data_IF_585228903830
#
_entry.id   IF_585228903830
#
_cell.length_a   1.000
_cell.length_b   1.000
_cell.length_c   1.000
_cell.angle_alpha   90.00
_cell.angle_beta   90.00
_cell.angle_gamma   90.00
#
_symmetry.space_group_name_H-M   'P 1'
#
loop_
_entity.id
_entity.type
_entity.pdbx_description
1 polymer ?
#
# COMPACT_ATOMS: atom_id res chain seq x y z
N UNK A 1 -28.88 -9.17 -23.60
CA UNK A 1 -29.82 -8.95 -22.45
C UNK A 1 -30.15 -7.42 -22.27
N UNK A 2 -31.28 -6.68 -22.68
CA UNK A 2 -31.12 -5.37 -22.55
C UNK A 2 -31.40 -4.51 -21.38
N UNK A 3 -30.94 -3.79 -21.28
CA UNK A 3 -30.87 -2.64 -19.90
C UNK A 3 -32.10 -1.50 -20.19
N UNK A 4 -33.02 -1.84 -20.51
CA UNK A 4 -34.46 -1.42 -20.74
C UNK A 4 -35.58 -1.02 -19.50
N UNK A 5 -34.78 -1.25 -18.59
CA UNK A 5 -35.91 -1.36 -17.00
C UNK A 5 -35.36 -0.47 -16.18
N UNK A 6 -35.26 0.80 -16.03
CA UNK A 6 -35.85 1.22 -14.34
C UNK A 6 -35.66 2.99 -14.85
N UNK A 7 -36.46 3.59 -15.17
CA UNK A 7 -37.33 4.85 -14.41
C UNK A 7 -38.50 4.89 -14.89
N UNK A 8 -39.28 5.95 -14.09
CA UNK A 8 -40.54 6.20 -14.01
C UNK A 8 -42.11 5.40 -14.04
N UNK A 9 -43.02 5.96 -13.15
CA UNK A 9 -44.15 5.62 -13.04
C UNK A 9 -44.70 6.53 -11.94
N UNK A 10 -44.69 7.17 -12.17
CA UNK A 10 -45.88 8.60 -11.28
C UNK A 10 -47.36 8.04 -11.07
N UNK A 11 -48.12 8.18 -9.72
CA UNK A 11 -49.71 7.85 -10.34
C UNK A 11 -50.26 8.60 -9.04
N UNK A 12 -50.47 10.03 -9.60
CA UNK A 12 -51.62 10.90 -8.73
C UNK A 12 -52.79 10.33 -9.05
N UNK A 13 -53.51 10.63 -7.60
CA UNK A 13 -54.84 10.75 -7.37
C UNK A 13 -55.54 12.16 -6.69
N UNK A 14 -56.69 12.00 -6.42
CA UNK A 14 -56.99 14.09 -6.30
C UNK A 14 -58.44 13.94 -5.94
N UNK A 15 -58.41 14.68 -5.04
CA UNK A 15 -59.65 15.57 -4.77
C UNK A 15 -59.73 16.60 -3.43
N UNK A 16 -59.19 17.34 -3.46
CA UNK A 16 -59.49 18.45 -3.51
C UNK A 16 -60.22 19.17 -2.62
N UNK A 17 -60.41 20.42 -1.58
CA UNK A 17 -59.62 21.90 -1.59
C UNK A 17 -59.65 22.71 -0.33
N UNK A 18 -59.08 24.15 -0.12
CA UNK A 18 -58.77 24.93 -0.91
C UNK A 18 -57.51 25.32 0.17
N UNK A 19 -56.80 26.37 -0.37
CA UNK A 19 -56.83 27.79 -1.02
C UNK A 19 -55.41 28.59 -1.49
N UNK A 20 -55.81 30.01 -1.85
CA UNK A 20 -55.19 30.61 -2.99
C UNK A 20 -54.36 31.62 -2.78
N UNK A 21 -53.19 31.59 -3.31
CA UNK A 21 -52.01 32.91 -3.63
C UNK A 21 -51.77 32.75 -5.31
N UNK A 22 -51.05 34.23 -5.54
CA UNK A 22 -50.96 35.34 -4.77
C UNK A 22 -51.12 36.54 -6.03
N UNK A 23 -50.64 38.05 -5.91
CA UNK A 23 -49.07 38.44 -5.76
C UNK A 23 -48.87 39.79 -4.82
N UNK A 24 -47.63 39.90 -4.45
CA UNK A 24 -47.51 40.82 -3.58
C UNK A 24 -46.57 41.84 -4.87
N UNK A 25 -47.06 43.18 -4.54
CA UNK A 25 -46.89 44.34 -5.99
C UNK A 25 -46.06 45.20 -5.11
N UNK A 26 -45.01 46.09 -5.72
CA UNK A 26 -44.11 46.84 -5.35
C UNK A 26 -44.66 48.27 -5.59
N UNK A 27 -44.25 49.43 -5.07
CA UNK A 27 -44.06 51.10 -5.20
C UNK A 27 -45.76 51.80 -4.53
N UNK A 28 -44.93 52.23 -3.41
CA UNK A 28 -44.81 53.58 -3.20
C UNK A 28 -46.37 54.97 -2.67
N UNK A 29 -45.99 55.25 -1.77
CA UNK A 29 -46.18 56.76 -1.60
C UNK A 29 -47.61 56.68 -0.01
N UNK A 30 -47.60 58.18 0.47
CA UNK A 30 -46.75 59.12 0.67
C UNK A 30 -46.53 59.54 1.96
N UNK A 31 -45.69 60.63 2.21
CA UNK A 31 -45.51 60.91 3.51
C UNK A 31 -45.38 61.03 5.03
N UNK A 32 -44.35 60.73 5.41
CA UNK A 32 -43.77 60.69 6.82
C UNK A 32 -44.53 62.14 7.54
N UNK A 33 -45.22 62.25 8.44
CA UNK A 33 -44.90 63.42 9.63
C UNK A 33 -43.56 63.37 10.17
N UNK A 34 -43.05 64.60 10.31
CA UNK A 34 -41.82 64.74 11.29
C UNK A 34 -42.37 64.55 12.71
N UNK A 35 -42.03 63.16 13.26
CA UNK A 35 -41.57 63.18 14.88
C UNK A 35 -40.62 63.21 15.25
N UNK A 36 -40.56 63.93 16.13
CA UNK A 36 -38.87 64.54 16.77
C UNK A 36 -37.93 62.89 17.04
N UNK A 37 -36.82 62.85 16.98
CA UNK A 37 -36.33 61.11 17.43
C UNK A 37 -36.04 61.38 19.16
N UNK A 38 -36.62 60.38 19.65
CA UNK A 38 -36.47 60.21 21.03
C UNK A 38 -35.06 60.33 21.41
N UNK A 39 -34.85 60.65 22.39
CA UNK A 39 -33.57 61.29 22.59
C UNK A 39 -32.32 59.95 22.71
N UNK A 40 -31.37 60.03 22.50
CA UNK A 40 -30.32 58.88 22.36
C UNK A 40 -30.24 58.54 24.13
N UNK A 41 -30.96 57.83 24.31
CA UNK A 41 -30.71 56.62 25.59
C UNK A 41 -28.59 56.33 25.35
N UNK A 42 -28.09 57.36 26.00
CA UNK A 42 -26.72 56.75 26.15
C UNK A 42 -26.64 55.77 27.13
N UNK A 43 -25.80 54.42 26.49
CA UNK A 43 -25.51 53.53 27.92
C UNK A 43 -25.29 54.20 29.34
N UNK A 44 -26.05 53.77 30.11
CA UNK A 44 -25.86 54.57 31.28
C UNK A 44 -24.43 54.01 31.61
N UNK A 45 -23.38 55.00 32.22
CA UNK A 45 -22.06 55.30 32.20
C UNK A 45 -21.64 53.93 33.56
N UNK A 46 -20.92 53.32 33.43
CA UNK A 46 -20.61 52.14 34.23
C UNK A 46 -20.21 52.85 35.56
N UNK A 47 -21.00 52.39 36.75
CA UNK A 47 -20.93 52.83 38.27
C UNK A 47 -19.61 52.78 38.26
N UNK A 48 -19.17 53.38 39.57
CA UNK A 48 -17.71 53.15 40.54
C UNK A 48 -17.71 51.40 40.72
N UNK A 49 -18.07 51.03 40.75
CA UNK A 49 -18.62 49.56 41.39
C UNK A 49 -18.15 48.97 40.36
N UNK A 50 -18.50 48.76 39.49
CA UNK A 50 -18.96 47.61 37.88
C UNK A 50 -17.68 48.15 36.95
N UNK A 51 -16.97 49.37 37.47
CA UNK A 51 -15.50 49.50 36.68
C UNK A 51 -14.47 48.67 37.68
N UNK A 52 -14.71 49.35 39.01
CA UNK A 52 -13.85 47.95 40.10
C UNK A 52 -13.47 46.74 39.66
N UNK A 53 -14.93 46.13 39.35
CA UNK A 53 -15.27 44.46 39.05
C UNK A 53 -14.67 44.10 37.49
N UNK A 54 -14.70 45.18 36.53
CA UNK A 54 -14.28 45.14 34.96
C UNK A 54 -12.77 44.73 34.94
N UNK A 55 -11.36 46.02 36.40
CA UNK A 55 -10.93 45.56 36.73
C UNK A 55 -9.96 44.52 37.40
N UNK A 56 -10.75 43.98 38.49
CA UNK A 56 -10.25 42.88 39.09
C UNK A 56 -10.35 41.95 38.27
N UNK A 57 -11.60 41.43 37.24
CA UNK A 57 -11.66 40.18 36.34
C UNK A 57 -10.34 40.43 35.37
N UNK A 58 -10.28 42.00 34.91
CA UNK A 58 -8.75 42.13 34.22
C UNK A 58 -7.79 41.72 34.46
N UNK A 59 -7.56 41.64 36.39
CA UNK A 59 -6.31 41.62 37.08
C UNK A 59 -6.32 40.07 37.06
N UNK A 60 -7.08 38.93 37.06
CA UNK A 60 -7.03 37.58 37.46
C UNK A 60 -6.88 37.20 35.99
N UNK A 61 -7.08 37.59 34.89
CA UNK A 61 -7.78 36.72 33.56
C UNK A 61 -6.20 36.52 33.33
N UNK A 62 -5.76 38.42 32.71
CA UNK A 62 -4.43 38.21 32.46
C UNK A 62 -3.07 36.91 32.92
N UNK A 63 -3.24 37.31 34.08
CA UNK A 63 -1.69 36.66 34.62
C UNK A 63 -2.66 34.70 34.71
N UNK A 64 -3.66 34.16 34.79
CA UNK A 64 -4.47 33.20 34.30
C UNK A 64 -4.17 32.80 32.66
N UNK A 65 -4.52 33.61 31.72
CA UNK A 65 -3.95 33.48 30.71
C UNK A 65 -2.66 33.35 29.99
N UNK A 66 -1.95 34.17 30.96
CA UNK A 66 -0.65 34.35 30.55
C UNK A 66 0.07 33.00 31.59
N UNK A 67 -0.36 32.62 32.65
CA UNK A 67 0.04 31.37 32.76
C UNK A 67 -0.11 29.58 32.00
N UNK A 68 -1.39 30.16 31.54
CA UNK A 68 -1.76 29.12 30.57
C UNK A 68 -0.93 29.06 29.14
N UNK A 69 -0.79 30.23 28.31
CA UNK A 69 0.57 30.49 27.54
C UNK A 69 1.45 30.06 27.93
N UNK A 70 2.06 30.06 29.39
CA UNK A 70 3.16 29.80 29.18
C UNK A 70 3.41 28.15 29.96
N UNK A 71 2.38 27.68 30.37
CA UNK A 71 2.26 26.37 30.52
C UNK A 71 2.43 25.76 28.83
N UNK A 72 1.60 26.17 28.05
CA UNK A 72 1.17 25.67 26.68
C UNK A 72 2.61 25.50 26.26
N UNK A 73 3.38 26.87 26.08
CA UNK A 73 4.93 26.60 25.67
C UNK A 73 5.84 25.89 26.21
N UNK A 74 5.54 25.84 27.89
CA UNK A 74 6.54 24.51 28.57
C UNK A 74 6.40 23.32 27.97
N UNK A 75 4.77 22.97 27.86
CA UNK A 75 4.66 21.77 27.33
C UNK A 75 5.08 21.36 25.65
N UNK A 76 4.58 22.23 24.46
CA UNK A 76 5.47 22.30 23.63
C UNK A 76 7.23 22.58 23.00
N UNK A 77 7.65 23.38 24.17
CA UNK A 77 8.76 22.93 24.01
C UNK A 77 9.74 22.11 24.88
N UNK A 78 8.82 21.22 25.84
CA UNK A 78 9.21 19.84 26.40
C UNK A 78 9.86 19.14 25.38
N UNK A 79 10.88 18.45 25.80
CA UNK A 79 11.64 17.47 25.00
C UNK A 79 11.04 15.85 25.44
N UNK A 80 10.05 16.15 25.96
CA UNK A 80 8.73 14.82 25.77
C UNK A 80 7.80 14.79 24.87
N UNK A 81 8.05 15.62 24.50
CA UNK A 81 6.73 16.11 22.50
C UNK A 81 7.66 16.09 21.71
N UNK A 82 9.07 16.24 22.02
CA UNK A 82 9.91 16.14 20.95
C UNK A 82 10.90 14.90 21.06
N UNK A 83 10.48 13.88 21.88
CA UNK A 83 10.80 12.60 21.55
C UNK A 83 10.34 12.19 20.82
N UNK A 84 11.07 11.65 19.70
CA UNK A 84 10.60 11.63 18.46
C UNK A 84 10.07 9.92 18.81
N UNK A 85 8.73 9.65 19.02
CA UNK A 85 8.89 7.95 19.21
C UNK A 85 9.31 7.14 18.58
N UNK A 86 9.34 6.26 19.43
CA UNK A 86 10.62 5.21 19.27
C UNK A 86 10.26 4.64 17.92
N UNK A 87 11.16 4.77 16.75
CA UNK A 87 11.08 4.21 15.32
C UNK A 87 11.64 2.71 15.32
N UNK A 88 10.81 2.04 15.25
CA UNK A 88 11.29 0.97 14.77
C UNK A 88 11.84 0.06 13.59
N UNK A 89 12.31 -0.64 13.21
CA UNK A 89 12.42 -0.75 11.77
C UNK A 89 12.48 -2.39 11.17
N UNK A 90 12.71 -2.02 10.26
CA UNK A 90 12.07 -3.68 9.57
C UNK A 90 13.04 -3.68 8.01
N UNK A 91 13.51 -4.58 7.99
CA UNK A 91 14.69 -4.90 6.77
C UNK A 91 13.46 -5.98 5.85
N UNK A 92 13.43 -6.57 4.62
CA UNK A 92 13.08 -7.54 3.54
C UNK A 92 13.49 -6.96 2.34
N UNK A 93 14.38 -8.56 1.81
CA UNK A 93 14.99 -8.33 0.55
C UNK A 93 13.89 -9.58 -0.10
N UNK A 94 13.71 -9.20 -1.16
CA UNK A 94 12.53 -9.81 -2.28
C UNK A 94 14.19 -10.21 -2.85
N UNK A 95 14.74 -11.55 -3.29
CA UNK A 95 15.69 -11.47 -4.46
C UNK A 95 14.53 -12.62 -5.64
N UNK A 96 13.96 -11.39 -6.07
CA UNK A 96 13.48 -11.46 -7.80
C UNK A 96 14.67 -12.51 -8.41
N UNK A 97 14.13 -13.06 -9.75
CA UNK A 97 14.62 -13.69 -10.82
C UNK A 97 15.56 -12.62 -11.70
N UNK A 98 15.03 -11.56 -12.10
CA UNK A 98 15.98 -10.39 -12.76
C UNK A 98 16.58 -9.26 -11.73
N UNK A 99 16.93 -10.20 -10.21
CA UNK A 99 17.59 -9.52 -9.45
C UNK A 99 17.36 -9.14 -8.25
N UNK A 100 17.40 -9.18 -6.79
CA UNK A 100 17.25 -8.61 -5.54
C UNK A 100 16.76 -7.29 -5.11
N UNK A 101 16.14 -7.14 -4.52
CA UNK A 101 15.79 -5.64 -3.82
C UNK A 101 15.90 -5.90 -2.27
N UNK A 102 15.93 -4.79 -1.49
CA UNK A 102 15.83 -4.47 -0.24
C UNK A 102 14.97 -3.51 0.00
N UNK A 103 13.94 -3.23 0.50
CA UNK A 103 12.84 -2.80 1.48
C UNK A 103 13.38 -2.61 2.94
N UNK A 104 13.70 -1.40 3.27
CA UNK A 104 13.49 -0.39 4.30
C UNK A 104 12.63 -0.21 5.09
N UNK A 105 11.78 -0.69 6.49
CA UNK A 105 10.30 0.18 6.92
C UNK A 105 10.73 0.72 8.13
N UNK A 106 10.31 2.40 8.59
CA UNK A 106 10.16 2.47 9.25
C UNK A 106 8.95 2.37 9.90
N UNK A 107 8.96 2.22 11.27
CA UNK A 107 7.46 1.99 12.34
C UNK A 107 6.99 3.11 13.29
N UNK A 108 6.32 3.77 13.69
CA UNK A 108 6.47 5.02 14.61
C UNK A 108 5.39 4.49 15.84
N UNK A 109 5.64 3.22 15.82
CA UNK A 109 4.37 2.45 17.33
C UNK A 109 4.23 0.75 16.64
N UNK A 110 4.85 0.08 18.08
CA UNK A 110 4.42 -1.16 18.25
C UNK A 110 3.40 -1.71 18.57
N UNK A 111 2.00 -0.82 18.39
CA UNK A 111 0.90 -0.94 17.73
C UNK A 111 0.05 -2.44 17.49
N UNK A 112 -1.02 -3.05 18.12
CA UNK A 112 -0.74 -4.18 17.51
C UNK A 112 -0.83 -4.44 16.10
N UNK A 113 -1.31 -3.70 15.33
CA UNK A 113 -0.62 -3.56 13.82
C UNK A 113 0.15 -2.87 14.11
N UNK A 114 1.85 -2.49 13.13
CA UNK A 114 2.47 -1.66 13.00
C UNK A 114 2.25 -0.23 12.09
N UNK A 115 2.39 0.56 12.29
CA UNK A 115 1.95 1.90 11.71
C UNK A 115 3.21 2.43 11.02
N UNK A 116 3.46 2.01 9.45
CA UNK A 116 4.49 2.46 8.43
C UNK A 116 4.36 4.17 8.50
N UNK A 117 5.60 5.09 8.50
CA UNK A 117 5.75 6.61 8.90
C UNK A 117 5.21 6.58 7.06
N UNK A 118 3.68 7.33 6.86
CA UNK A 118 2.86 7.91 5.98
C UNK A 118 3.18 9.69 5.20
N UNK A 119 4.94 9.60 5.60
CA UNK A 119 5.42 10.99 5.37
C UNK A 119 6.15 11.57 4.02
N UNK A 120 6.38 10.00 3.26
CA UNK A 120 6.47 10.09 2.31
C UNK A 120 8.30 9.86 2.43
N UNK A 121 8.52 9.02 3.65
CA UNK A 121 10.04 8.53 3.34
C UNK A 121 10.03 7.09 4.34
N UNK A 122 8.86 6.55 5.15
CA UNK A 122 8.98 5.83 5.91
C UNK A 122 8.93 4.26 4.73
N UNK A 123 9.22 4.33 3.74
CA UNK A 123 10.04 3.26 3.30
C UNK A 123 10.30 3.32 1.97
N UNK A 124 12.03 3.27 2.36
CA UNK A 124 12.78 3.64 0.92
C UNK A 124 13.37 1.87 0.40
N UNK A 125 13.99 1.60 -1.18
CA UNK A 125 14.35 0.60 -1.54
C UNK A 125 15.18 0.88 -2.62
N UNK A 126 15.89 -0.12 -2.63
CA UNK A 126 17.17 -0.26 -3.56
C UNK A 126 17.40 -1.95 -3.94
N UNK A 127 17.42 -1.79 -5.42
CA UNK A 127 17.74 -3.34 -6.42
C UNK A 127 19.11 -3.27 -6.97
N UNK A 128 19.49 -4.32 -6.98
CA UNK A 128 20.73 -4.73 -7.63
C UNK A 128 20.44 -6.24 -8.62
N UNK A 129 21.47 -6.52 -9.57
CA UNK A 129 21.31 -7.11 -10.43
C UNK A 129 22.71 -7.88 -10.51
N UNK A 130 23.02 -9.09 -10.76
CA UNK A 130 22.19 -9.85 -11.11
C UNK A 130 20.90 -10.72 -10.62
N UNK A 131 20.37 -11.30 -10.64
CA UNK A 131 19.11 -12.55 -9.57
C UNK A 131 19.80 -13.42 -9.18
N UNK A 132 19.52 -14.15 -8.46
CA UNK A 132 20.34 -15.39 -7.56
C UNK A 132 20.65 -16.26 -8.47
N UNK A 133 19.69 -16.85 -9.66
CA UNK A 133 19.94 -17.94 -9.95
C UNK A 133 21.28 -17.66 -11.43
N UNK A 134 21.39 -16.89 -11.65
CA UNK A 134 23.03 -16.76 -11.83
C UNK A 134 23.88 -16.82 -11.66
N UNK A 135 23.81 -17.36 -9.85
CA UNK A 135 25.40 -18.10 -9.22
C UNK A 135 25.17 -18.98 -9.22
N UNK A 136 24.21 -19.72 -10.03
CA UNK A 136 24.18 -21.28 -9.64
C UNK A 136 25.87 -21.79 -10.67
N UNK A 137 26.62 -21.40 -10.71
CA UNK A 137 27.94 -21.84 -11.17
C UNK A 137 28.94 -21.48 -10.06
N UNK A 138 28.13 -20.34 -9.16
CA UNK A 138 29.39 -19.99 -8.33
C UNK A 138 28.30 -19.80 -6.88
N UNK A 139 27.84 -20.65 -6.40
CA UNK A 139 26.87 -20.41 -5.40
C UNK A 139 27.82 -19.84 -4.32
N UNK A 140 28.61 -19.73 -3.47
CA UNK A 140 29.49 -19.41 -2.73
C UNK A 140 29.64 -17.67 -2.65
N UNK A 141 29.40 -17.01 -3.96
CA UNK A 141 29.29 -15.55 -4.38
C UNK A 141 27.88 -15.10 -4.50
N UNK A 142 26.88 -15.67 -4.00
CA UNK A 142 25.18 -15.44 -3.88
C UNK A 142 25.26 -14.18 -3.08
N UNK A 143 26.23 -14.51 -1.64
CA UNK A 143 25.28 -13.62 -0.62
C UNK A 143 26.82 -12.40 -0.82
N UNK A 144 27.70 -12.47 -1.59
CA UNK A 144 28.51 -11.14 -1.82
C UNK A 144 27.70 -10.11 -2.33
N UNK A 145 26.80 -10.87 -3.41
CA UNK A 145 25.58 -9.49 -3.99
C UNK A 145 24.89 -9.05 -3.03
N UNK A 146 24.28 -9.39 -2.13
CA UNK A 146 23.93 -8.76 -0.59
C UNK A 146 24.26 -7.79 -0.17
N UNK A 147 25.56 -7.56 -0.09
CA UNK A 147 26.30 -6.49 0.56
C UNK A 147 26.12 -5.09 0.35
N UNK A 148 26.26 -4.86 -1.41
CA UNK A 148 25.40 -3.38 -1.68
C UNK A 148 24.51 -3.22 -0.86
N UNK A 149 23.21 -3.78 -0.62
CA UNK A 149 21.79 -3.50 -0.19
C UNK A 149 21.87 -3.27 1.19
N UNK A 150 22.48 -4.24 1.98
CA UNK A 150 23.53 -4.25 3.60
C UNK A 150 23.93 -2.92 3.93
N UNK A 151 24.84 -2.24 3.39
CA UNK A 151 25.53 -0.93 3.55
C UNK A 151 24.41 -0.19 3.35
N UNK A 152 23.85 -0.30 1.97
CA UNK A 152 22.64 0.58 1.90
C UNK A 152 21.42 1.12 3.08
N UNK A 153 21.05 -0.40 3.44
CA UNK A 153 20.24 -0.42 4.71
C UNK A 153 21.03 0.34 6.24
N UNK A 154 22.47 0.42 6.05
CA UNK A 154 23.13 0.45 7.43
C UNK A 154 23.29 2.13 7.25
N UNK A 155 23.12 2.42 6.01
CA UNK A 155 23.10 4.15 5.99
C UNK A 155 21.81 4.34 6.11
N UNK A 156 20.77 4.21 6.41
CA UNK A 156 19.62 4.25 6.46
C UNK A 156 18.69 4.11 7.90
N UNK A 157 19.62 3.37 8.81
CA UNK A 157 19.01 2.78 10.07
C UNK A 157 20.61 3.60 11.51
N UNK A 158 20.19 3.95 11.92
CA UNK A 158 20.88 4.66 12.91
C UNK A 158 21.42 3.27 14.17
N UNK A 159 23.26 3.58 13.87
CA UNK A 159 23.52 2.24 14.17
C UNK A 159 23.34 1.72 15.62
N UNK A 160 22.50 2.32 16.82
CA UNK A 160 22.29 1.92 17.60
C UNK A 160 20.99 1.18 17.65
N UNK A 161 19.78 1.00 16.46
CA UNK A 161 18.81 -0.19 16.15
C UNK A 161 19.70 -0.96 15.10
N UNK A 162 20.45 -0.96 14.91
CA UNK A 162 20.99 -2.24 14.00
C UNK A 162 20.60 -3.91 14.76
N UNK A 163 20.84 -3.81 15.77
CA UNK A 163 20.79 -5.74 16.79
C UNK A 163 19.20 -5.10 17.09
N UNK A 164 18.50 -4.66 16.96
CA UNK A 164 16.86 -4.44 16.91
C UNK A 164 16.03 -4.74 15.87
N UNK A 165 16.87 -4.43 14.51
CA UNK A 165 16.38 -4.60 13.24
C UNK A 165 15.87 -5.88 12.76
N UNK A 166 15.15 -6.70 12.73
CA UNK A 166 14.86 -7.58 12.23
C UNK A 166 14.45 -7.40 10.23
N UNK A 167 15.75 -8.55 9.85
CA UNK A 167 16.02 -8.91 8.51
C UNK A 167 15.38 -9.78 7.70
N UNK A 168 14.94 -9.86 7.04
CA UNK A 168 13.91 -11.19 6.27
C UNK A 168 14.52 -11.30 4.90
N UNK A 169 14.44 -12.16 4.65
CA UNK A 169 15.08 -12.90 2.89
C UNK A 169 13.70 -13.40 2.50
N UNK A 170 13.30 -13.25 1.19
CA UNK A 170 12.51 -14.32 0.42
C UNK A 170 13.13 -14.57 -0.84
N UNK A 171 13.24 -15.40 -1.03
CA UNK A 171 13.44 -16.01 -2.67
C UNK A 171 11.80 -16.25 -3.39
N UNK A 172 11.88 -14.91 -4.32
CA UNK A 172 10.74 -15.04 -5.48
C UNK A 172 11.10 -15.76 -7.01
N UNK A 173 12.39 -15.74 -7.06
CA UNK A 173 13.61 -15.91 -8.58
C UNK A 173 13.09 -17.38 -8.90
N UNK A 174 13.10 -18.33 -7.63
CA UNK A 174 12.84 -19.74 -7.86
C UNK A 174 14.37 -20.28 -7.94
N UNK A 175 15.32 -19.55 -6.76
CA UNK A 175 16.11 -20.58 -6.38
C UNK A 175 16.08 -21.91 -6.15
N UNK A 176 14.80 -22.12 -5.37
CA UNK A 176 14.13 -23.70 -5.25
C UNK A 176 13.90 -24.44 -6.35
N UNK A 177 14.01 -23.81 -7.30
CA UNK A 177 13.63 -24.77 -8.69
C UNK A 177 15.04 -24.93 -9.56
N UNK A 178 15.66 -25.28 -8.84
CA UNK A 178 17.73 -24.99 -8.65
C UNK A 178 17.47 -26.67 -8.58
N UNK A 179 18.43 -27.57 -8.78
CA UNK A 179 19.20 -28.74 -8.26
C UNK A 179 19.18 -28.59 -6.62
N UNK A 180 18.44 -29.14 -5.90
CA UNK A 180 18.83 -28.77 -4.03
C UNK A 180 20.37 -28.26 -3.70
N UNK A 181 21.44 -29.51 -4.22
CA UNK A 181 22.63 -28.84 -3.66
C UNK A 181 23.02 -27.44 -3.99
N UNK A 182 22.73 -27.11 -5.46
CA UNK A 182 22.78 -25.87 -6.15
C UNK A 182 22.09 -24.60 -5.41
N UNK A 183 20.63 -24.56 -4.97
CA UNK A 183 19.85 -24.12 -4.21
C UNK A 183 20.30 -23.87 -2.80
N UNK A 184 20.91 -25.03 -1.93
CA UNK A 184 21.25 -25.29 -0.47
C UNK A 184 22.09 -24.31 -0.34
N UNK A 185 23.47 -24.43 -1.18
CA UNK A 185 24.60 -23.64 -1.24
C UNK A 185 24.10 -22.16 -1.45
N UNK A 186 23.44 -21.44 -2.21
CA UNK A 186 23.50 -20.45 -2.68
C UNK A 186 22.38 -19.86 -1.05
N UNK A 187 21.58 -20.58 -1.06
CA UNK A 187 20.46 -20.08 0.30
C UNK A 187 21.67 -20.06 1.61
N UNK A 188 22.44 -21.20 1.63
CA UNK A 188 23.53 -21.09 2.60
C UNK A 188 24.48 -19.94 2.53
N UNK A 189 25.04 -19.54 1.33
CA UNK A 189 25.81 -18.29 1.39
C UNK A 189 25.15 -17.15 1.67
N UNK A 190 24.04 -16.36 1.10
CA UNK A 190 22.92 -15.61 1.56
C UNK A 190 22.77 -15.27 3.50
N UNK A 191 22.65 -16.95 4.13
CA UNK A 191 22.45 -16.55 5.30
C UNK A 191 23.74 -16.35 6.19
N UNK A 192 24.71 -16.78 5.42
CA UNK A 192 25.58 -16.08 6.03
C UNK A 192 26.49 -14.55 6.20
N UNK A 193 25.81 -14.12 4.63
CA UNK A 193 25.81 -12.44 4.53
C UNK A 193 25.27 -11.47 5.15
N UNK A 194 23.33 -12.61 5.96
CA UNK A 194 22.82 -11.54 6.54
C UNK A 194 22.88 -12.43 7.92
N UNK A 195 23.59 -12.95 8.48
CA UNK A 195 24.45 -13.28 9.89
C UNK A 195 25.37 -12.20 10.03
N UNK A 196 26.05 -12.12 9.15
CA UNK A 196 27.51 -10.63 9.31
C UNK A 196 27.20 -9.41 8.92
N UNK A 197 25.76 -9.52 8.88
CA UNK A 197 25.48 -7.81 8.18
C UNK A 197 25.40 -7.06 9.62
N UNK A 198 25.17 -7.86 11.10
CA UNK A 198 24.67 -7.01 12.19
C UNK A 198 23.27 -6.65 12.66
N UNK A 199 22.43 -6.78 11.11
CA UNK A 199 20.94 -6.33 12.04
C UNK A 199 20.71 -8.23 12.57
N UNK A 200 19.75 -8.12 12.84
CA UNK A 200 19.12 -9.10 13.40
C UNK A 200 18.48 -10.18 12.42
N UNK A 201 19.03 -11.46 12.82
CA UNK A 201 18.73 -12.43 11.71
C UNK A 201 18.03 -13.73 12.18
N UNK A 202 17.87 -14.87 11.88
CA UNK A 202 17.94 -16.15 12.15
C UNK A 202 17.65 -16.99 10.47
N UNK A 203 18.30 -17.92 11.16
CA UNK A 203 17.74 -19.11 9.90
C UNK A 203 16.03 -19.34 9.41
N UNK A 204 15.32 -19.66 9.75
CA UNK A 204 14.00 -19.16 9.88
C UNK A 204 13.56 -17.94 9.15
N UNK A 205 14.05 -17.17 9.38
CA UNK A 205 13.71 -16.17 8.12
C UNK A 205 14.26 -15.94 6.98
N UNK A 206 15.48 -16.91 6.47
CA UNK A 206 15.57 -17.08 4.72
C UNK A 206 14.87 -18.10 3.94
N UNK A 207 13.91 -17.83 3.09
CA UNK A 207 13.44 -19.12 2.72
C UNK A 207 12.93 -18.63 1.46
N UNK A 208 13.05 -20.00 0.48
CA UNK A 208 12.17 -19.53 -0.74
C UNK A 208 10.38 -19.89 -0.83
N UNK A 209 10.01 -18.67 -1.56
CA UNK A 209 8.26 -18.84 -1.41
C UNK A 209 7.58 -19.53 -2.37
N UNK A 210 6.19 -20.00 -2.25
CA UNK A 210 5.66 -20.69 -3.28
C UNK A 210 4.67 -19.10 -3.69
N UNK A 211 3.94 -20.11 -4.96
CA UNK A 211 3.22 -18.79 -5.52
C UNK A 211 2.03 -18.58 -4.78
N UNK A 212 1.53 -19.04 -4.04
CA UNK A 212 0.55 -19.11 -3.07
C UNK A 212 0.67 -18.17 -1.99
N UNK A 213 1.74 -18.32 -1.21
CA UNK A 213 2.35 -17.65 -0.35
C UNK A 213 2.92 -15.79 -0.77
N UNK A 214 2.96 -15.57 -1.89
CA UNK A 214 3.31 -14.57 -2.41
C UNK A 214 1.58 -13.90 -2.47
N UNK A 215 0.71 -14.49 -2.85
CA UNK A 215 -0.70 -13.99 -2.81
C UNK A 215 -1.51 -13.93 -1.53
N UNK A 216 -0.81 -14.29 -0.70
CA UNK A 216 -1.04 -14.39 0.99
C UNK A 216 0.09 -12.86 1.44
N UNK A 217 1.07 -13.00 1.46
CA UNK A 217 1.62 -11.92 1.35
C UNK A 217 0.94 -10.27 1.14
N UNK A 218 0.45 -10.50 -0.20
CA UNK A 218 0.30 -9.45 -1.25
C UNK A 218 -1.18 -9.07 -0.67
N UNK A 219 -2.30 -10.00 0.07
CA UNK A 219 -3.50 -10.12 0.61
C UNK A 219 -3.26 -9.26 1.71
N UNK A 220 -2.62 -9.74 2.71
CA UNK A 220 -2.06 -9.03 3.60
C UNK A 220 -1.91 -7.40 4.05
N UNK A 221 -0.44 -7.43 2.96
CA UNK A 221 -0.46 -5.66 2.06
C UNK A 221 -1.59 -5.23 1.87
N UNK A 222 -2.37 -5.74 0.72
CA UNK A 222 -3.80 -5.02 0.56
C UNK A 222 -4.39 -4.46 1.51
N UNK A 223 -4.86 -5.82 2.67
CA UNK A 223 -5.89 -5.29 3.75
C UNK A 223 -5.17 -4.44 4.99
N UNK A 224 -4.00 -4.88 5.13
CA UNK A 224 -3.23 -3.54 5.86
C UNK A 224 -3.34 -2.14 5.35
N UNK A 225 -2.79 -1.62 3.92
CA UNK A 225 -3.21 -0.37 3.42
C UNK A 225 -5.12 0.24 3.72
N UNK A 226 -5.82 -0.95 3.85
CA UNK A 226 -7.30 -0.71 3.83
C UNK A 226 -7.78 -0.91 5.36
N UNK A 227 -7.07 -0.80 6.42
CA UNK A 227 -7.12 -1.28 8.11
C UNK A 227 -8.44 -1.80 7.90
N UNK A 228 -8.43 -3.28 7.37
CA UNK A 228 -9.34 -4.05 7.56
C UNK A 228 -8.94 -5.19 8.45
N UNK A 229 -7.64 -5.53 8.72
CA UNK A 229 -6.67 -6.23 9.37
C UNK A 229 -7.11 -6.21 11.18
N UNK A 230 -7.04 -7.24 11.58
CA UNK A 230 -7.49 -7.60 12.80
C UNK A 230 -8.99 -7.07 13.35
N UNK A 231 -10.13 -7.07 12.36
CA UNK A 231 -11.39 -6.57 12.43
C UNK A 231 -12.04 -8.31 12.23
N UNK A 232 -13.59 -8.32 11.88
CA UNK A 232 -14.01 -9.17 10.78
C UNK A 232 -13.77 -9.34 9.55
N UNK A 233 -12.98 -11.20 9.42
CA UNK A 233 -12.57 -12.10 8.24
C UNK A 233 -13.48 -11.18 6.95
N UNK A 234 -14.46 -11.57 7.43
CA UNK A 234 -15.80 -11.17 5.94
C UNK A 234 -15.80 -9.70 5.73
N UNK A 235 -14.82 -8.49 6.34
CA UNK A 235 -14.96 -7.11 5.39
C UNK A 235 -13.27 -7.51 4.78
N UNK A 236 -12.52 -8.51 4.77
CA UNK A 236 -11.09 -8.03 4.24
C UNK A 236 -11.64 -8.21 2.53
N UNK A 237 -11.02 -7.42 2.23
CA UNK A 237 -10.74 -7.37 0.49
C UNK A 237 -9.90 -8.62 -0.07
N UNK A 238 -10.52 -9.47 -1.23
CA UNK A 238 -10.13 -10.04 -2.27
C UNK A 238 -8.82 -9.71 -3.24
N UNK A 239 -7.99 -10.20 -3.10
CA UNK A 239 -6.93 -9.64 -4.34
C UNK A 239 -6.94 -11.00 -5.38
N UNK A 240 -6.64 -10.09 -6.54
CA UNK A 240 -6.06 -11.27 -7.90
C UNK A 240 -4.72 -10.46 -8.11
N UNK A 241 -3.54 -11.34 -8.21
CA UNK A 241 -2.17 -10.62 -8.71
C UNK A 241 -1.93 -11.36 -10.06
N UNK A 242 -1.75 -10.06 -10.95
CA UNK A 242 -0.87 -10.72 -11.92
C UNK A 242 0.88 -10.49 -12.53
N UNK A 243 1.73 -12.07 -12.31
CA UNK A 243 2.53 -11.74 -12.67
C UNK A 243 3.31 -12.07 -13.60
N UNK A 244 4.21 -12.02 -14.20
CA UNK A 244 5.27 -12.39 -15.44
C UNK A 244 4.85 -14.09 -15.87
N UNK A 245 5.65 -14.73 -14.99
CA UNK A 245 5.04 -16.64 -14.95
C UNK A 245 3.95 -17.02 -14.67
N UNK A 246 3.09 -16.35 -14.12
CA UNK A 246 2.00 -16.71 -13.77
C UNK A 246 0.71 -15.70 -13.09
N UNK A 247 -1.09 -16.17 -13.32
CA UNK A 247 -1.74 -15.09 -12.88
C UNK A 247 -1.88 -16.03 -11.48
N UNK A 248 -0.96 -14.89 -10.56
CA UNK A 248 0.18 -15.15 -9.04
C UNK A 248 -0.91 -16.27 -8.37
N UNK A 249 -1.90 -14.99 -7.83
CA UNK A 249 -3.18 -16.01 -7.08
C UNK A 249 -4.21 -15.21 -6.84
N UNK A 250 -5.13 -15.65 -6.68
CA UNK A 250 -6.52 -15.37 -6.50
C UNK A 250 -6.24 -15.45 -4.84
N UNK A 251 -6.86 -14.40 -4.00
CA UNK A 251 -6.89 -14.44 -2.06
C UNK A 251 -7.92 -13.61 -1.82
N UNK A 252 -9.08 -14.31 -0.77
CA UNK A 252 -10.30 -13.94 -0.17
C UNK A 252 -10.61 -14.92 1.15
N UNK A 253 -11.71 -14.41 1.58
CA UNK A 253 -11.66 -15.08 2.94
C UNK A 253 -13.36 -15.49 2.24
N UNK A 254 -13.26 -17.05 2.48
CA UNK A 254 -14.87 -17.09 1.49
C UNK A 254 -15.58 -17.10 2.97
N UNK A 255 -17.23 -17.19 2.63
CA UNK A 255 -18.19 -17.73 2.93
C UNK A 255 -18.14 -18.96 3.91
N UNK A 256 -17.82 -19.59 2.98
CA UNK A 256 -18.18 -21.25 3.28
C UNK A 256 -16.81 -21.79 3.31
N UNK A 257 -16.29 -22.85 4.20
CA UNK A 257 -14.99 -23.28 4.48
C UNK A 257 -14.61 -23.93 2.63
N UNK A 258 -13.49 -23.73 2.31
CA UNK A 258 -12.87 -23.85 0.96
C UNK A 258 -12.34 -24.92 1.14
N UNK A 259 -12.23 -26.02 -0.28
CA UNK A 259 -11.50 -26.98 -0.13
C UNK A 259 -9.91 -27.07 0.23
N UNK A 260 -9.65 -28.70 1.17
CA UNK A 260 -8.11 -28.00 1.95
C UNK A 260 -7.29 -27.82 1.50
N UNK A 261 -7.06 -28.28 0.16
CA UNK A 261 -5.99 -27.95 -1.01
C UNK A 261 -6.08 -26.75 -1.43
N UNK A 262 -6.92 -25.81 -1.14
CA UNK A 262 -6.97 -24.40 -1.53
C UNK A 262 -6.82 -23.40 0.26
N UNK A 263 -7.39 -24.21 0.92
CA UNK A 263 -7.05 -23.81 2.30
C UNK A 263 -6.45 -23.24 2.53
N UNK A 264 -5.82 -21.99 3.03
CA UNK A 264 -4.69 -21.76 4.23
C UNK A 264 -5.51 -20.43 5.29
N UNK A 265 -4.56 -21.44 6.47
CA UNK A 265 -5.00 -20.14 7.47
C UNK A 265 -4.21 -19.44 8.11
N UNK A 266 -4.32 -18.70 8.12
CA UNK A 266 -3.51 -17.19 8.61
C UNK A 266 -3.90 -16.54 9.96
N UNK A 267 -3.39 -16.69 11.14
CA UNK A 267 -3.60 -15.85 12.48
C UNK A 267 -2.79 -14.50 12.75
N UNK A 268 -3.70 -13.28 12.53
CA UNK A 268 -2.94 -12.27 12.54
C UNK A 268 -4.10 -11.59 13.67
N UNK A 269 -3.01 -10.97 14.61
CA UNK A 269 -3.96 -9.75 15.96
C UNK A 269 -4.77 -10.57 16.73
N UNK A 270 -4.96 -11.76 16.93
CA UNK A 270 -5.90 -12.75 17.51
C UNK A 270 -6.82 -13.24 16.42
N UNK A 271 -7.02 -12.58 15.29
CA UNK A 271 -8.21 -13.08 14.55
C UNK A 271 -7.80 -14.12 13.58
N UNK A 272 -8.32 -15.20 13.58
CA UNK A 272 -7.99 -16.73 12.47
C UNK A 272 -8.64 -16.38 11.06
N UNK A 273 -7.78 -16.31 9.99
CA UNK A 273 -8.47 -16.06 8.40
C UNK A 273 -8.31 -17.55 8.33
N UNK A 274 -9.47 -17.06 7.08
CA UNK A 274 -9.19 -18.57 7.01
C UNK A 274 -9.36 -18.46 4.98
N UNK A 275 -8.43 -18.53 4.86
CA UNK A 275 -7.80 -17.63 3.18
C UNK A 275 -8.23 -18.77 2.04
N UNK A 276 -9.26 -18.32 1.10
CA UNK A 276 -8.62 -19.50 -0.07
C UNK A 276 -7.55 -18.98 -1.04
N UNK A 277 -6.73 -19.68 -1.26
CA UNK A 277 -5.77 -19.22 -2.10
C UNK A 277 -5.43 -20.15 -3.46
N UNK A 278 -5.73 -19.97 -4.96
CA UNK A 278 -5.45 -20.95 -5.75
C UNK A 278 -4.75 -19.80 -6.63
N UNK A 279 -3.17 -20.45 -7.19
CA UNK A 279 -2.24 -20.31 -8.14
C UNK A 279 -2.50 -20.72 -9.22
N UNK A 280 -2.81 -19.79 -10.68
CA UNK A 280 -3.01 -20.27 -11.91
C UNK A 280 -1.38 -19.98 -12.78
N UNK A 281 -1.02 -21.54 -13.06
CA UNK A 281 0.19 -21.38 -13.66
C UNK A 281 -0.01 -21.08 -14.94
N UNK A 282 0.99 -20.69 -15.88
CA UNK A 282 0.85 -20.41 -17.24
C UNK A 282 -0.15 -19.14 -17.93
N UNK A 283 -0.74 -18.47 -16.79
CA UNK A 283 -1.11 -17.41 -17.73
C UNK A 283 -0.88 -15.98 -16.81
N UNK A 284 0.63 -16.13 -16.69
CA UNK A 284 1.46 -14.96 -16.48
C UNK A 284 1.45 -14.15 -17.43
N UNK A 285 1.86 -12.79 -17.70
CA UNK A 285 2.22 -11.88 -18.85
C UNK A 285 3.11 -12.46 -19.54
N UNK A 286 4.29 -12.98 -19.07
CA UNK A 286 5.75 -13.49 -19.94
C UNK A 286 4.88 -14.36 -20.56
N UNK A 287 4.52 -15.62 -19.67
CA UNK A 287 4.02 -16.57 -20.41
C UNK A 287 2.91 -16.87 -21.07
N UNK A 288 2.14 -16.13 -21.03
CA UNK A 288 1.05 -15.44 -21.83
C UNK A 288 1.73 -14.89 -23.45
N UNK A 289 2.48 -14.45 -23.38
CA UNK A 289 3.24 -13.42 -24.60
C UNK A 289 4.62 -14.85 -25.33
N UNK A 290 4.82 -15.75 -24.44
CA UNK A 290 5.33 -16.79 -24.85
C UNK A 290 4.35 -17.87 -25.70
N UNK A 291 3.48 -17.92 -25.09
CA UNK A 291 2.58 -18.72 -25.51
C UNK A 291 1.75 -18.62 -27.00
N UNK A 292 1.44 -17.29 -27.12
CA UNK A 292 1.34 -16.69 -28.05
C UNK A 292 2.37 -16.49 -29.40
N UNK A 293 3.40 -16.18 -29.02
CA UNK A 293 4.46 -16.55 -29.67
C UNK A 293 4.51 -18.09 -30.24
N UNK A 294 4.33 -19.11 -29.51
CA UNK A 294 4.62 -20.27 -29.77
C UNK A 294 3.45 -20.67 -31.29
N UNK A 295 2.26 -20.43 -30.84
CA UNK A 295 1.44 -20.46 -31.52
C UNK A 295 1.29 -19.75 -32.95
N UNK A 296 1.60 -18.30 -32.59
CA UNK A 296 2.19 -17.89 -34.27
C UNK A 296 3.14 -18.52 -34.97
N UNK A 297 4.41 -18.89 -34.35
CA UNK A 297 5.51 -19.47 -34.64
C UNK A 297 4.99 -21.40 -35.67
N UNK A 298 3.99 -21.72 -35.56
CA UNK A 298 3.70 -23.14 -35.37
C UNK A 298 2.16 -22.97 -36.61
N UNK A 299 2.13 -21.90 -36.76
CA UNK A 299 1.11 -21.40 -38.11
C UNK A 299 1.44 -21.27 -39.23
N UNK A 300 3.16 -20.74 -39.14
CA UNK A 300 3.91 -20.62 -40.49
C UNK A 300 4.26 -22.14 -41.29
N UNK A 301 3.77 -22.56 -42.37
CA UNK A 301 4.32 -23.43 -42.85
C UNK A 301 5.35 -22.91 -43.53
N UNK A 302 6.55 -24.10 -43.49
CA UNK A 302 7.86 -23.82 -43.40
C UNK A 302 7.94 -23.07 -45.10
N UNK A 303 8.57 -21.82 -45.34
CA UNK A 303 8.58 -21.13 -46.65
C UNK A 303 10.23 -21.28 -46.31
N UNK A 304 11.16 -21.38 -47.14
CA UNK A 304 12.57 -21.40 -47.06
C UNK A 304 13.00 -20.13 -47.70
N UNK A 305 12.90 -19.17 -47.23
CA UNK A 305 13.77 -18.03 -46.95
C UNK A 305 14.28 -17.08 -46.23
N UNK A 306 15.59 -16.74 -46.29
CA UNK A 306 16.36 -15.69 -45.10
C UNK A 306 16.19 -14.29 -44.64
N UNK A 307 14.98 -14.37 -44.82
CA UNK A 307 13.92 -12.89 -44.30
C UNK A 307 13.12 -13.48 -43.24
N UNK A 308 13.19 -12.22 -41.69
CA UNK A 308 12.67 -12.31 -40.70
C UNK A 308 11.55 -12.07 -41.08
N UNK A 309 10.57 -13.55 -40.74
CA UNK A 309 9.05 -13.26 -41.14
C UNK A 309 8.39 -13.02 -39.95
N UNK A 310 7.88 -11.74 -40.28
CA UNK A 310 6.87 -11.21 -39.27
C UNK A 310 5.64 -11.64 -39.32
N UNK A 311 5.66 -12.09 -38.36
CA UNK A 311 3.90 -12.71 -37.58
C UNK A 311 3.22 -11.67 -37.15
N UNK A 312 2.52 -11.23 -38.27
CA UNK A 312 1.41 -10.39 -38.19
C UNK A 312 0.30 -10.57 -36.69
N UNK A 313 0.37 -9.88 -35.91
CA UNK A 313 -0.66 -10.58 -34.93
C UNK A 313 -1.58 -9.84 -34.27
N UNK A 314 -2.80 -9.94 -33.82
CA UNK A 314 -4.36 -9.53 -33.57
C UNK A 314 -4.16 -8.98 -32.12
N UNK A 315 -3.23 -9.13 -31.69
CA UNK A 315 -2.61 -8.74 -30.36
C UNK A 315 -1.51 -7.64 -30.24
N UNK A 316 -1.10 -7.35 -31.26
CA UNK A 316 0.03 -6.23 -31.37
C UNK A 316 -0.89 -5.51 -32.09
N UNK A 317 -0.24 -3.53 -31.49
CA UNK A 317 -0.86 -2.80 -32.00
C UNK A 317 -0.28 -2.40 -33.65
N UNK A 318 -1.24 -2.03 -34.14
CA UNK A 318 -0.78 -1.46 -35.71
C UNK A 318 0.19 -0.69 -35.89
N UNK A 319 1.12 -0.86 -36.77
CA UNK A 319 2.41 0.06 -36.93
C UNK A 319 3.59 0.04 -35.93
N UNK A 320 4.12 -0.79 -34.75
CA UNK A 320 4.26 -1.20 -33.82
C UNK A 320 5.35 -2.75 -34.27
N UNK A 321 6.07 -2.71 -34.33
CA UNK A 321 6.88 -3.94 -34.17
C UNK A 321 7.90 -4.16 -32.69
N UNK A 322 7.46 -5.50 -32.47
CA UNK A 322 7.56 -6.03 -31.41
C UNK A 322 9.13 -7.14 -31.17
N UNK A 323 10.44 -6.80 -31.17
CA UNK A 323 11.81 -7.47 -31.23
C UNK A 323 11.57 -8.26 -29.69
N UNK A 324 11.81 -9.82 -30.22
CA UNK A 324 11.74 -10.40 -28.30
C UNK A 324 12.63 -11.81 -28.49
N UNK A 325 13.12 -12.16 -27.47
CA UNK A 325 14.21 -13.06 -27.58
C UNK A 325 13.09 -14.12 -27.07
N UNK A 326 12.99 -15.45 -27.79
CA UNK A 326 12.79 -16.49 -26.85
C UNK A 326 13.69 -17.89 -27.36
N UNK A 327 14.32 -18.69 -26.06
CA UNK A 327 15.11 -19.98 -26.41
C UNK A 327 16.42 -18.97 -26.83
N UNK A 328 16.92 -17.34 -26.80
CA UNK A 328 18.23 -17.16 -27.24
C UNK A 328 17.92 -17.24 -28.92
N UNK A 329 17.01 -16.87 -29.50
CA UNK A 329 16.48 -16.33 -30.92
C UNK A 329 15.60 -15.22 -30.95
N UNK A 330 16.45 -14.32 -31.44
CA UNK A 330 15.17 -13.21 -31.75
C UNK A 330 14.05 -13.41 -32.64
N UNK A 331 13.12 -12.84 -32.77
CA UNK A 331 12.01 -12.91 -32.92
C UNK A 331 11.35 -11.44 -33.56
N UNK A 332 11.03 -11.00 -34.95
CA UNK A 332 10.58 -9.66 -34.91
C UNK A 332 8.61 -9.88 -35.05
N UNK A 333 7.53 -9.33 -34.75
CA UNK A 333 6.04 -9.49 -34.29
C UNK A 333 5.31 -8.38 -34.60
#
# INVERSE_FOLDING_TARGET
MDFSSLQSRVSFSSSSSSSHFPPHRTQLHPRMHYAAPPASLRPPSPSRGERCWFLAIGLLTLPFLFYLIAVARRVHTSARFDATRPKCFGLVIDAGAAGSRIHVFEFLNEGRIPFVGVDGKGSVSMKVRPGLREFAAEPERAGDSLQEMLEFAKGRIPRAEWKATRIWFIDTGGVGSLKLEVSSAIMKSCRRALTASGFMFRDEWASSITGQDKGIYAWVAANYVLGTLGANPQETMGIIQLGGASAQVVVFVPKEPPPMELSRMLKLHGVTYNLYSKSIHHFGQDVAWESLTKLNSSGSSRSSSDSIEAVMSACIPKGQRLQYCYKGKYYEA
#
